data_IF_369183082998
#
_entry.id   IF_369183082998
#
_cell.length_a   1.000
_cell.length_b   1.000
_cell.length_c   1.000
_cell.angle_alpha   90.00
_cell.angle_beta   90.00
_cell.angle_gamma   90.00
#
_symmetry.space_group_name_H-M   'P 1'
#
loop_
_entity.id
_entity.type
_entity.pdbx_description
1 polymer ?
#
# COMPACT_ATOMS: atom_id res chain seq x y z
N UNK A 1 14.65 6.85 -2.02
CA UNK A 1 13.33 5.83 -2.48
C UNK A 1 12.51 6.01 -1.61
N UNK A 2 11.62 6.29 -1.47
CA UNK A 2 10.91 5.64 -0.62
C UNK A 2 10.59 3.80 -0.75
N UNK A 3 10.56 3.45 0.30
CA UNK A 3 10.82 1.84 0.36
C UNK A 3 9.63 1.61 1.48
N UNK A 4 8.33 2.29 1.49
CA UNK A 4 7.03 2.35 2.26
C UNK A 4 6.04 1.51 1.53
N UNK A 5 5.51 0.41 1.90
CA UNK A 5 4.75 -0.27 1.20
C UNK A 5 3.24 -0.56 2.18
N UNK A 6 2.01 -0.31 1.83
CA UNK A 6 0.47 -0.19 2.58
C UNK A 6 0.28 -1.42 2.27
N UNK A 7 -0.24 -2.73 3.32
CA UNK A 7 -1.25 -3.49 3.19
C UNK A 7 -2.82 -3.02 3.42
N UNK A 8 -3.38 -2.41 2.90
CA UNK A 8 -4.87 -1.85 3.81
C UNK A 8 -5.37 -3.21 4.15
N UNK A 9 -5.48 -4.20 3.60
CA UNK A 9 -6.28 -4.93 3.83
C UNK A 9 -5.37 -6.39 4.62
N UNK A 10 -4.27 -6.25 5.03
CA UNK A 10 -3.39 -7.07 6.02
C UNK A 10 -2.96 -7.79 4.61
N UNK A 11 -2.03 -8.62 5.19
CA UNK A 11 -0.98 -9.55 4.46
C UNK A 11 -0.78 -10.58 5.61
N UNK A 12 -0.30 -11.50 5.09
CA UNK A 12 0.49 -13.18 5.88
C UNK A 12 1.63 -12.54 6.45
N UNK A 13 2.30 -13.21 7.62
CA UNK A 13 3.03 -12.63 8.15
C UNK A 13 4.25 -13.29 7.78
N UNK A 14 4.55 -14.59 6.73
CA UNK A 14 5.66 -14.55 5.52
C UNK A 14 5.59 -13.56 4.78
N UNK A 15 5.15 -12.82 4.44
CA UNK A 15 5.25 -11.63 3.45
C UNK A 15 5.44 -10.57 3.90
N UNK A 16 5.12 -9.92 5.13
CA UNK A 16 5.59 -9.06 5.84
C UNK A 16 7.41 -9.05 6.06
N UNK A 17 7.97 -10.63 6.84
CA UNK A 17 8.98 -10.96 6.74
C UNK A 17 10.13 -10.92 5.94
N UNK A 18 9.27 -11.06 4.45
CA UNK A 18 9.96 -11.41 3.31
C UNK A 18 10.27 -9.86 2.65
N UNK A 19 9.22 -8.88 2.48
CA UNK A 19 9.21 -7.31 2.50
C UNK A 19 10.41 -6.83 3.35
N UNK A 20 10.54 -6.72 4.51
CA UNK A 20 10.91 -6.50 5.55
C UNK A 20 12.55 -6.75 5.54
N UNK A 21 12.73 -8.29 5.18
CA UNK A 21 13.98 -8.42 5.09
C UNK A 21 14.36 -8.06 2.97
N UNK A 22 13.94 -7.78 2.92
CA UNK A 22 14.31 -6.93 1.15
C UNK A 22 14.09 -5.61 1.58
N UNK A 23 14.10 -5.16 2.97
CA UNK A 23 14.57 -3.80 2.98
C UNK A 23 13.45 -2.84 3.15
N UNK A 24 12.38 -2.87 2.76
CA UNK A 24 10.61 -2.58 2.44
C UNK A 24 10.21 -2.55 4.06
N UNK A 25 9.62 -1.18 4.72
CA UNK A 25 8.65 -0.98 5.45
C UNK A 25 7.59 -1.11 5.31
N UNK A 26 6.73 -1.85 6.25
CA UNK A 26 5.39 -2.86 5.75
C UNK A 26 4.30 -2.05 6.65
N UNK A 27 3.27 -1.42 6.10
CA UNK A 27 2.35 -0.84 7.13
C UNK A 27 0.93 -1.58 6.69
N UNK A 28 0.62 -2.02 8.06
CA UNK A 28 -0.67 -3.09 8.03
C UNK A 28 -2.41 -2.02 8.46
N UNK A 29 -1.95 -0.88 8.40
CA UNK A 29 -2.99 0.08 8.52
C UNK A 29 -3.79 0.09 8.25
N UNK A 30 -5.23 -0.23 8.32
CA UNK A 30 -6.24 -0.32 7.55
C UNK A 30 -6.66 1.20 7.39
N UNK A 31 -7.09 1.82 6.76
CA UNK A 31 -7.42 3.19 5.87
C UNK A 31 -8.53 2.99 5.38
N UNK A 32 -9.59 3.52 5.46
CA UNK A 32 -10.51 3.85 4.77
C UNK A 32 -10.21 4.65 3.38
N UNK A 33 -11.35 3.95 2.25
CA UNK A 33 -11.08 3.55 0.72
C UNK A 33 -11.01 5.46 0.35
N UNK A 34 -12.06 6.36 1.11
CA UNK A 34 -11.79 7.52 0.58
C UNK A 34 -10.49 8.79 1.31
N UNK A 35 -9.63 7.67 2.36
CA UNK A 35 -8.66 8.40 2.52
C UNK A 35 -7.62 7.70 1.85
N UNK A 36 -7.39 6.78 1.10
CA UNK A 36 -6.40 5.97 0.90
C UNK A 36 -5.37 6.55 0.13
N UNK A 37 -5.98 7.70 -0.83
CA UNK A 37 -5.44 8.08 -1.87
C UNK A 37 -4.50 9.32 -1.13
N UNK A 38 -5.28 9.86 0.38
CA UNK A 38 -4.09 11.31 0.89
C UNK A 38 -3.18 10.41 1.34
N UNK A 39 -4.06 9.01 2.44
CA UNK A 39 -2.64 8.60 3.12
C UNK A 39 -1.65 7.71 2.48
N UNK A 40 -1.54 7.23 0.80
CA UNK A 40 -0.71 7.09 -0.14
C UNK A 40 0.32 7.91 -0.06
N UNK A 41 -0.01 9.23 -0.80
CA UNK A 41 1.12 10.79 -0.68
C UNK A 41 1.34 11.02 0.19
N UNK A 42 0.69 11.42 1.66
CA UNK A 42 1.41 11.83 2.39
C UNK A 42 2.37 10.92 3.07
N UNK A 43 2.47 9.69 3.34
CA UNK A 43 3.12 8.77 3.35
C UNK A 43 3.96 8.08 2.83
N UNK A 44 3.99 8.98 1.39
CA UNK A 44 4.73 8.50 0.52
C UNK A 44 5.16 6.64 0.17
N UNK A 45 3.85 6.58 0.24
CA UNK A 45 3.79 5.09 -0.05
C UNK A 45 3.98 4.60 -1.54
N UNK A 46 4.71 3.56 -1.79
CA UNK A 46 5.48 3.14 -3.20
C UNK A 46 4.88 1.89 -3.91
N UNK A 47 4.29 1.28 -2.76
CA UNK A 47 3.24 -0.18 -3.16
C UNK A 47 2.19 -0.65 -2.47
N UNK A 48 0.97 -0.71 -2.68
CA UNK A 48 -0.18 -0.70 -2.07
C UNK A 48 -0.49 -2.56 -2.47
N UNK A 49 -0.53 -3.08 -1.00
CA UNK A 49 -1.39 -4.37 -1.25
C UNK A 49 -2.83 -4.66 -0.76
N UNK A 50 -3.90 -5.06 -1.16
CA UNK A 50 -5.22 -5.02 -1.56
C UNK A 50 -5.87 -6.36 -1.32
N UNK A 51 -6.86 -6.79 -0.98
CA UNK A 51 -7.80 -7.73 -1.26
C UNK A 51 -9.49 -7.49 -1.40
N UNK A 52 -10.18 -8.33 -1.23
CA UNK A 52 -11.42 -7.84 -1.56
C UNK A 52 -12.34 -6.68 -1.32
N UNK A 53 -11.51 -6.41 -0.17
CA UNK A 53 -12.65 -4.98 0.56
C UNK A 53 -12.40 -4.07 -0.15
N UNK A 54 -10.55 -3.63 -0.38
CA UNK A 54 -10.74 -2.45 -1.43
C UNK A 54 -10.63 -2.51 -2.32
N UNK A 55 -11.14 -1.50 -3.33
CA UNK A 55 -11.29 -1.18 -4.76
C UNK A 55 -10.41 -0.18 -5.31
N UNK A 56 -9.54 -0.53 -5.59
CA UNK A 56 -8.58 0.25 -6.65
C UNK A 56 -8.85 0.39 -8.02
N UNK A 57 -9.45 2.12 -8.24
CA UNK A 57 -9.95 2.46 -9.40
C UNK A 57 -8.89 3.15 -10.05
N UNK A 58 -9.16 3.34 -11.73
CA UNK A 58 -8.46 4.89 -11.81
C UNK A 58 -8.04 6.12 -11.49
N UNK A 59 -9.24 6.48 -10.44
CA UNK A 59 -9.02 7.96 -9.59
C UNK A 59 -8.49 7.32 -8.65
N UNK A 60 -8.54 6.73 -8.01
CA UNK A 60 -7.42 6.23 -6.96
C UNK A 60 -5.50 6.33 -7.58
N UNK A 61 -5.54 5.62 -8.75
CA UNK A 61 -4.30 5.73 -9.52
C UNK A 61 -3.52 6.91 -10.02
N UNK A 62 -4.76 7.45 -10.07
CA UNK A 62 -4.40 8.82 -11.07
C UNK A 62 -3.76 9.91 -10.03
N UNK A 63 -4.62 9.62 -8.55
CA UNK A 63 -3.99 10.40 -7.81
C UNK A 63 -3.08 9.98 -6.62
N UNK A 64 -2.57 8.71 -7.07
CA UNK A 64 -1.19 8.78 -6.47
C UNK A 64 0.33 8.32 -7.51
N UNK A 65 0.88 9.26 -7.78
CA UNK A 65 1.53 9.34 -8.99
C UNK A 65 3.26 8.98 -8.16
N UNK A 66 3.10 8.51 -6.63
CA UNK A 66 4.35 7.95 -6.17
C UNK A 66 4.25 6.44 -5.95
N UNK A 67 3.01 5.80 -6.13
CA UNK A 67 3.10 4.13 -5.97
C UNK A 67 3.29 3.68 -7.77
N UNK A 68 4.10 2.50 -7.15
CA UNK A 68 4.95 2.18 -8.39
C UNK A 68 4.25 0.34 -8.82
N UNK A 69 3.94 -0.12 -7.48
CA UNK A 69 3.38 -1.10 -7.23
C UNK A 69 1.66 -1.49 -6.81
N UNK A 70 0.64 -2.01 -7.36
CA UNK A 70 -0.05 -2.86 -7.03
C UNK A 70 -0.38 -3.88 -6.57
N UNK A 71 -0.39 -4.91 -5.75
CA UNK A 71 0.01 -6.17 -5.07
C UNK A 71 -1.69 -6.60 -4.62
N UNK A 72 -2.51 -7.61 -5.05
CA UNK A 72 -3.67 -8.46 -4.51
C UNK A 72 -3.93 -9.58 -4.25
#
# INVERSE_FOLDING_TARGET
MSKKILANDGISNSGIMALESAGYEVLTTNVAQEQLANFINEEQITGLLVRSATQVRKELIDACPGLKLIGR
#
